data_IF_972273448785
#
_entry.id   IF_972273448785
#
_cell.length_a   1.000
_cell.length_b   1.000
_cell.length_c   1.000
_cell.angle_alpha   90.00
_cell.angle_beta   90.00
_cell.angle_gamma   90.00
#
_symmetry.space_group_name_H-M   'P 1'
#
loop_
_entity.id
_entity.type
_entity.pdbx_description
1 polymer ?
#
# COMPACT_ATOMS: atom_id res chain seq x y z
N UNK A 1 8.10 24.50 -18.55
CA UNK A 1 9.86 24.31 -17.79
C UNK A 1 9.87 25.77 -17.00
N UNK A 2 9.27 25.21 -15.40
CA UNK A 2 8.72 26.14 -14.58
C UNK A 2 9.73 25.57 -13.27
N UNK A 3 10.51 26.83 -13.16
CA UNK A 3 11.24 26.35 -11.73
C UNK A 3 10.94 26.67 -10.78
N UNK A 4 9.89 25.92 -10.08
CA UNK A 4 9.91 26.70 -8.39
C UNK A 4 10.69 26.75 -7.24
N UNK A 5 11.01 27.93 -7.05
CA UNK A 5 12.09 28.35 -6.26
C UNK A 5 11.43 27.93 -4.76
N UNK A 6 12.40 27.17 -3.87
CA UNK A 6 11.99 26.87 -2.44
C UNK A 6 12.65 28.14 -1.55
N UNK A 7 11.63 28.72 -0.71
CA UNK A 7 11.62 29.92 0.32
C UNK A 7 11.54 28.85 1.54
N UNK A 8 12.73 28.78 2.35
CA UNK A 8 12.31 28.69 3.94
C UNK A 8 12.64 29.51 4.61
N UNK A 9 11.39 29.91 5.69
CA UNK A 9 11.46 31.03 6.30
C UNK A 9 11.34 31.07 8.13
N UNK A 10 12.51 31.03 8.53
CA UNK A 10 12.35 30.66 10.37
C UNK A 10 11.30 31.52 10.61
N UNK A 11 11.01 30.88 11.60
CA UNK A 11 10.72 31.75 12.93
C UNK A 11 10.78 32.94 13.85
N UNK A 12 9.73 34.03 14.26
CA UNK A 12 9.79 34.88 15.69
C UNK A 12 8.91 34.67 16.24
N UNK A 13 8.70 34.10 17.71
CA UNK A 13 7.61 33.50 18.67
C UNK A 13 7.32 34.87 18.92
N UNK A 14 5.65 35.60 19.24
CA UNK A 14 5.46 36.28 20.48
C UNK A 14 4.00 36.32 21.13
N UNK A 15 3.79 36.59 22.35
CA UNK A 15 3.34 36.18 23.33
C UNK A 15 1.80 37.26 23.74
N UNK A 16 0.34 36.16 24.27
CA UNK A 16 -0.28 36.23 24.44
C UNK A 16 -0.90 37.75 24.32
N UNK A 17 -2.06 37.44 24.23
CA UNK A 17 -3.66 37.80 25.04
C UNK A 17 -5.17 37.32 24.19
N UNK A 18 -6.64 37.31 25.05
CA UNK A 18 -7.62 36.76 24.70
C UNK A 18 -8.24 37.52 25.44
N UNK A 19 -9.20 37.63 25.08
CA UNK A 19 -10.82 36.75 23.87
C UNK A 19 -11.69 37.72 23.41
N UNK A 20 -12.19 38.06 22.22
CA UNK A 20 -13.70 38.41 21.90
C UNK A 20 -14.52 37.32 20.77
N UNK A 21 -15.82 37.66 22.09
CA UNK A 21 -16.62 36.62 20.75
C UNK A 21 -17.16 37.56 20.27
N UNK A 22 -16.98 37.18 18.81
CA UNK A 22 -17.94 37.77 17.76
C UNK A 22 -18.24 36.91 17.03
N UNK A 23 -19.89 36.21 16.79
CA UNK A 23 -19.79 35.05 16.22
C UNK A 23 -20.05 35.94 14.49
N UNK A 24 -19.52 35.02 13.70
CA UNK A 24 -18.78 35.09 12.22
C UNK A 24 -19.46 33.96 11.63
N UNK A 25 -20.12 33.87 11.49
CA UNK A 25 -20.78 32.25 10.93
C UNK A 25 -19.79 30.95 10.34
N UNK A 26 -20.86 29.91 10.97
CA UNK A 26 -19.99 28.79 10.34
C UNK A 26 -20.72 28.81 9.29
N UNK A 27 -20.27 29.36 7.79
CA UNK A 27 -20.43 29.45 7.00
C UNK A 27 -19.62 27.41 6.64
N UNK A 28 -19.32 27.00 7.44
CA UNK A 28 -19.00 25.52 7.33
C UNK A 28 -19.31 25.41 6.04
N UNK A 29 -18.52 25.27 5.01
CA UNK A 29 -18.55 24.42 3.75
C UNK A 29 -18.41 23.40 4.41
N UNK A 30 -19.95 22.46 4.47
CA UNK A 30 -19.54 20.91 4.79
C UNK A 30 -18.89 20.40 3.08
N UNK A 31 -17.18 20.57 3.11
CA UNK A 31 -17.10 20.01 2.50
C UNK A 31 -16.59 18.66 2.78
N UNK A 32 -17.51 18.11 2.44
CA UNK A 32 -17.99 15.87 2.25
C UNK A 32 -16.56 15.53 2.87
N UNK A 33 -16.57 15.57 4.28
CA UNK A 33 -15.33 14.75 4.94
C UNK A 33 -15.42 13.37 5.14
N UNK A 34 -16.59 12.85 3.80
CA UNK A 34 -16.65 11.51 3.40
C UNK A 34 -16.02 10.68 2.68
N UNK A 35 -14.63 10.91 1.98
CA UNK A 35 -13.24 10.28 1.38
C UNK A 35 -12.24 10.48 2.19
N UNK A 36 -12.26 10.35 3.30
CA UNK A 36 -11.16 9.70 4.29
C UNK A 36 -9.51 9.16 3.58
N UNK A 37 -9.76 8.69 2.11
CA UNK A 37 -9.26 7.38 1.76
C UNK A 37 -9.16 8.48 -0.09
N UNK A 38 -8.10 7.98 -1.05
CA UNK A 38 -8.16 8.10 -2.25
C UNK A 38 -8.82 7.20 -2.52
N UNK A 39 -9.03 6.49 -3.65
CA UNK A 39 -9.53 5.33 -4.86
C UNK A 39 -8.51 4.08 -4.45
N UNK A 40 -8.89 3.09 -4.66
CA UNK A 40 -7.84 1.76 -3.73
C UNK A 40 -7.43 1.53 -5.06
N UNK A 41 -5.97 1.74 -5.26
CA UNK A 41 -5.35 1.04 -6.15
C UNK A 41 -5.14 -0.51 -6.38
N UNK A 42 -5.49 -1.34 -7.87
CA UNK A 42 -5.40 -2.52 -7.53
C UNK A 42 -3.81 -3.08 -7.66
N UNK A 43 -2.76 -4.59 -6.63
CA UNK A 43 -2.32 -4.73 -6.69
C UNK A 43 -2.53 -5.18 -8.05
N UNK A 44 -1.24 -5.53 -8.92
CA UNK A 44 -1.71 -6.31 -9.95
C UNK A 44 -0.35 -7.70 -10.24
N UNK A 45 -0.67 -8.92 -10.56
CA UNK A 45 0.25 -9.56 -11.06
C UNK A 45 0.31 -10.36 -12.57
N UNK A 46 1.48 -10.12 -12.97
CA UNK A 46 1.36 -10.63 -14.33
C UNK A 46 0.26 -9.58 -14.94
N UNK A 47 0.90 -8.13 -15.02
CA UNK A 47 0.31 -6.93 -15.59
C UNK A 47 -1.58 -7.32 -15.52
N UNK A 48 -2.31 -8.10 -14.33
CA UNK A 48 -3.74 -8.08 -13.91
C UNK A 48 -3.89 -7.64 -12.59
N UNK A 49 -5.48 -7.38 -11.94
CA UNK A 49 -5.59 -7.35 -10.65
C UNK A 49 -5.59 -8.83 -10.19
N UNK A 50 -4.69 -9.04 -9.05
CA UNK A 50 -4.17 -10.27 -8.29
C UNK A 50 -6.14 -10.53 -7.66
N UNK A 51 -6.42 -11.90 -8.44
CA UNK A 51 -7.35 -12.28 -7.97
C UNK A 51 -6.93 -13.90 -8.08
N UNK A 52 -8.73 -14.85 -8.20
CA UNK A 52 -8.22 -15.93 -8.67
C UNK A 52 -8.09 -17.23 -7.83
N UNK A 53 -7.29 -16.95 -6.39
CA UNK A 53 -6.99 -17.23 -5.26
C UNK A 53 -7.82 -17.78 -4.12
N UNK A 54 -8.37 -19.19 -4.15
CA UNK A 54 -9.30 -18.86 -2.85
C UNK A 54 -9.09 -19.34 -1.56
N UNK A 55 -9.33 -18.32 -0.40
CA UNK A 55 -8.90 -17.88 0.50
C UNK A 55 -7.52 -17.62 0.54
N UNK A 56 -7.04 -16.33 -0.30
CA UNK A 56 -5.43 -15.68 -0.35
C UNK A 56 -5.30 -15.20 1.37
N UNK A 57 -4.14 -15.74 1.66
CA UNK A 57 -3.14 -15.39 2.73
C UNK A 57 -1.92 -14.29 2.37
N UNK A 58 -2.17 -13.32 1.89
CA UNK A 58 -1.02 -12.71 1.49
C UNK A 58 -0.19 -11.65 2.27
N UNK A 59 0.89 -11.93 2.37
CA UNK A 59 2.12 -11.65 2.90
C UNK A 59 3.45 -10.65 2.10
N UNK A 60 4.00 -9.74 2.18
CA UNK A 60 5.08 -8.87 1.76
C UNK A 60 6.34 -9.51 2.23
N UNK A 61 7.04 -10.08 1.71
CA UNK A 61 8.46 -10.38 2.22
C UNK A 61 9.30 -10.21 1.51
N UNK A 62 10.70 -9.93 1.58
CA UNK A 62 11.96 -10.13 1.17
C UNK A 62 12.72 -11.77 1.04
N UNK A 63 12.43 -12.48 0.30
CA UNK A 63 12.66 -13.89 0.54
C UNK A 63 13.53 -14.10 -0.44
N UNK A 64 14.43 -13.48 -1.44
CA UNK A 64 15.51 -13.70 -2.03
C UNK A 64 17.09 -13.39 -1.59
N UNK A 65 16.69 -12.00 -1.01
CA UNK A 65 17.22 -11.39 0.01
C UNK A 65 18.18 -9.98 -1.01
N UNK A 66 17.31 -9.63 -2.08
CA UNK A 66 17.34 -8.85 -3.06
C UNK A 66 17.31 -7.16 -2.66
N UNK A 67 16.80 -7.29 -1.52
CA UNK A 67 16.04 -5.73 -0.73
C UNK A 67 15.01 -5.04 -1.45
N UNK A 68 14.16 -6.34 -2.12
CA UNK A 68 12.85 -6.36 -2.20
C UNK A 68 12.00 -7.15 -2.05
N UNK A 69 10.28 -6.79 -1.17
CA UNK A 69 9.46 -7.63 -1.33
C UNK A 69 9.10 -8.29 -1.85
N UNK A 70 9.01 -9.66 -2.18
CA UNK A 70 8.07 -10.61 -2.90
C UNK A 70 6.55 -10.90 -2.08
N UNK A 71 5.59 -10.82 -3.05
CA UNK A 71 4.06 -11.50 -2.61
C UNK A 71 4.18 -12.85 -2.52
N UNK A 72 4.05 -13.07 -1.12
CA UNK A 72 3.74 -13.98 -0.79
C UNK A 72 2.59 -14.74 -0.85
N UNK A 73 1.67 -15.69 -1.43
CA UNK A 73 0.71 -16.18 -0.98
C UNK A 73 0.08 -18.05 -0.51
N UNK A 74 -0.59 -17.77 0.56
CA UNK A 74 -0.98 -19.19 0.61
C UNK A 74 -2.34 -19.21 0.16
N UNK A 75 -3.08 -20.09 0.26
CA UNK A 75 -4.37 -20.28 -0.48
C UNK A 75 -4.62 -21.44 0.43
N UNK A 76 -6.61 -21.40 0.15
CA UNK A 76 -7.06 -22.75 1.20
C UNK A 76 -7.18 -23.94 0.38
N UNK A 77 -6.27 -24.42 -0.31
CA UNK A 77 -6.28 -26.03 -0.99
C UNK A 77 -4.46 -26.27 -0.31
N UNK A 78 -3.85 -25.27 0.07
CA UNK A 78 -2.48 -25.47 0.73
C UNK A 78 -1.50 -25.35 -0.28
N UNK A 79 -1.35 -24.70 -1.36
CA UNK A 79 -0.94 -23.75 -2.12
C UNK A 79 0.08 -22.97 -1.54
N UNK A 80 1.45 -22.62 -1.18
CA UNK A 80 2.34 -21.67 -1.42
C UNK A 80 3.14 -21.39 -2.74
N UNK A 81 2.77 -19.91 -2.98
CA UNK A 81 3.17 -19.01 -3.93
C UNK A 81 3.72 -18.09 -3.80
N UNK A 82 4.88 -17.83 -4.85
CA UNK A 82 5.52 -16.15 -4.58
C UNK A 82 5.09 -15.59 -6.28
N UNK A 83 5.12 -14.05 -6.12
CA UNK A 83 5.26 -13.24 -7.26
C UNK A 83 6.72 -12.45 -6.72
N UNK A 84 7.65 -11.90 -7.74
CA UNK A 84 8.74 -11.20 -7.75
C UNK A 84 8.10 -9.54 -7.61
N UNK A 85 8.57 -8.88 -7.06
CA UNK A 85 8.35 -7.44 -7.30
C UNK A 85 9.24 -6.61 -8.75
N UNK A 86 7.84 -6.13 -9.27
CA UNK A 86 8.34 -5.35 -10.45
C UNK A 86 8.43 -3.95 -10.43
N UNK A 87 9.62 -3.52 -10.18
CA UNK A 87 9.62 -1.74 -9.93
C UNK A 87 9.18 -1.52 -8.49
N UNK A 88 8.72 0.32 -8.90
CA UNK A 88 8.71 0.50 -7.56
C UNK A 88 7.03 0.48 -7.20
N UNK A 89 6.54 0.05 -7.39
CA UNK A 89 4.12 0.44 -7.86
C UNK A 89 3.94 -1.08 -7.37
N UNK A 90 2.84 -1.03 -7.22
CA UNK A 90 2.08 -2.21 -6.75
C UNK A 90 1.95 -3.66 -8.09
N UNK A 91 3.06 -3.45 -8.36
CA UNK A 91 3.15 -4.40 -9.82
C UNK A 91 4.04 -6.01 -9.29
N UNK A 92 3.64 -6.89 -9.81
CA UNK A 92 4.66 -8.27 -9.31
C UNK A 92 4.06 -9.29 -10.40
N UNK A 93 5.40 -9.93 -10.39
CA UNK A 93 5.49 -11.48 -11.92
C UNK A 93 4.02 -11.96 -11.69
N UNK A 94 3.75 -13.19 -12.37
CA UNK A 94 3.30 -14.13 -12.03
C UNK A 94 3.71 -15.01 -11.14
N UNK A 95 2.50 -15.20 -10.57
CA UNK A 95 2.55 -16.58 -8.95
C UNK A 95 3.49 -17.53 -9.15
N UNK A 96 4.62 -18.24 -8.87
CA UNK A 96 5.42 -18.97 -8.86
C UNK A 96 4.90 -19.83 -7.84
N UNK A 97 5.35 -21.51 -7.88
CA UNK A 97 5.21 -22.26 -6.64
C UNK A 97 6.87 -21.85 -6.11
N UNK A 98 6.45 -21.47 -4.67
CA UNK A 98 7.41 -21.83 -4.02
C UNK A 98 8.07 -23.58 -3.55
N UNK A 99 9.06 -24.06 -3.22
CA UNK A 99 9.48 -25.08 -3.82
C UNK A 99 9.84 -25.73 -2.49
N UNK A 100 9.94 -27.06 -2.11
CA UNK A 100 10.94 -27.51 -1.17
C UNK A 100 12.04 -29.00 -1.77
N UNK A 101 13.28 -28.66 -2.45
CA UNK A 101 13.56 -28.93 -3.47
C UNK A 101 12.97 -28.64 -4.68
N UNK A 102 12.85 -29.70 -5.84
CA UNK A 102 12.38 -29.74 -6.77
C UNK A 102 10.75 -29.61 -6.33
N UNK A 103 10.09 -29.81 -5.66
CA UNK A 103 8.24 -30.42 -5.24
C UNK A 103 8.13 -28.74 -5.05
N UNK A 104 7.00 -28.66 -5.31
CA UNK A 104 6.12 -27.58 -4.73
C UNK A 104 5.96 -27.82 -3.34
N UNK A 105 5.92 -27.27 -2.82
CA UNK A 105 5.43 -26.73 -1.15
C UNK A 105 4.18 -27.11 -1.22
N UNK A 106 3.49 -27.85 -0.24
CA UNK A 106 2.20 -28.16 -0.10
C UNK A 106 2.00 -28.44 1.08
N UNK A 107 1.09 -27.49 1.50
CA UNK A 107 0.56 -27.73 2.91
C UNK A 107 -0.64 -28.46 2.95
N UNK A 108 -0.35 -29.50 4.21
CA UNK A 108 -1.54 -30.14 4.72
C UNK A 108 -2.92 -29.14 4.85
N UNK A 109 -3.90 -29.27 4.40
CA UNK A 109 -5.03 -28.16 4.82
C UNK A 109 -5.92 -29.46 4.51
N UNK A 110 -6.17 -30.21 6.05
CA UNK A 110 -7.37 -31.49 5.80
C UNK A 110 -6.96 -32.79 5.05
#
# INVERSE_FOLDING_TARGET
MNKRHSTFALVTLSCAVAPVAAALGHSGSCSDETSLFDAPEALLTADSPFTGQMYPSPVLRDIDGDGKAELVVGDLPGRMRFATRKGNGLQWSKLNPMKSGDEPLRLNNW
#
